data_IF_913615083507
#
_entry.id   IF_913615083507
#
_cell.length_a   1.000
_cell.length_b   1.000
_cell.length_c   1.000
_cell.angle_alpha   90.00
_cell.angle_beta   90.00
_cell.angle_gamma   90.00
#
_symmetry.space_group_name_H-M   'P 1'
#
loop_
_entity.id
_entity.type
_entity.pdbx_description
1 polymer ?
#
# COMPACT_ATOMS: atom_id res chain seq x y z
N UNK A 1 2.37 -2.44 -9.53
CA UNK A 1 3.40 -1.63 -8.97
C UNK A 1 4.83 -1.57 -9.13
N UNK A 2 5.42 -0.79 -9.74
CA UNK A 2 6.53 -0.19 -10.36
C UNK A 2 8.18 -0.11 -9.47
N UNK A 3 9.29 -1.17 -9.75
CA UNK A 3 10.15 -0.27 -9.06
C UNK A 3 11.41 -0.10 -10.13
N UNK A 4 12.14 1.15 -10.23
CA UNK A 4 12.95 1.40 -10.57
C UNK A 4 14.42 1.92 -9.88
N UNK A 5 15.06 0.93 -10.60
CA UNK A 5 16.48 1.27 -9.83
C UNK A 5 17.41 1.73 -11.19
N UNK A 6 17.94 3.20 -11.05
CA UNK A 6 18.99 3.67 -11.69
C UNK A 6 20.21 3.57 -11.56
N UNK A 7 20.96 3.37 -12.32
CA UNK A 7 22.44 2.50 -12.24
C UNK A 7 23.46 3.49 -13.21
N UNK A 8 24.34 3.49 -12.88
CA UNK A 8 25.70 4.03 -13.38
C UNK A 8 26.77 2.64 -13.65
N UNK A 9 27.58 2.40 -14.69
CA UNK A 9 28.53 1.67 -15.23
C UNK A 9 29.40 1.79 -13.98
N UNK A 10 28.92 0.78 -12.24
CA UNK A 10 30.04 0.64 -11.87
C UNK A 10 29.89 -0.91 -10.73
N UNK A 11 30.68 -0.72 -10.07
CA UNK A 11 31.14 -2.21 -9.14
C UNK A 11 29.56 -2.79 -8.37
N UNK A 12 29.86 -1.54 -7.62
CA UNK A 12 28.40 -1.66 -6.70
C UNK A 12 26.98 -1.96 -7.41
N UNK A 13 26.63 -1.40 -8.52
CA UNK A 13 25.79 -1.32 -9.61
C UNK A 13 25.85 -2.68 -9.93
N UNK A 14 26.35 -3.59 -10.08
CA UNK A 14 26.61 -4.97 -11.04
C UNK A 14 25.65 -5.89 -9.64
N UNK A 15 26.59 -5.74 -8.25
CA UNK A 15 26.16 -6.56 -7.41
C UNK A 15 24.44 -6.42 -7.18
N UNK A 16 24.14 -5.12 -7.01
CA UNK A 16 22.61 -4.95 -6.76
C UNK A 16 21.73 -5.75 -7.63
N UNK A 17 22.70 -5.56 -9.11
CA UNK A 17 21.58 -5.85 -10.18
C UNK A 17 21.90 -6.81 -10.21
N UNK A 18 22.38 -8.11 -9.51
CA UNK A 18 22.40 -9.35 -9.40
C UNK A 18 21.15 -9.97 -8.28
N UNK A 19 21.84 -9.01 -7.28
CA UNK A 19 20.19 -9.30 -5.77
C UNK A 19 19.17 -9.05 -6.16
N UNK A 20 18.63 -7.65 -7.08
CA UNK A 20 17.56 -7.15 -7.25
C UNK A 20 16.77 -8.34 -8.43
N UNK A 21 17.25 -8.67 -9.47
CA UNK A 21 17.20 -9.98 -10.32
C UNK A 21 16.42 -11.35 -9.65
N UNK A 22 17.02 -11.70 -8.68
CA UNK A 22 16.75 -12.85 -7.87
C UNK A 22 15.63 -12.68 -7.11
N UNK A 23 15.11 -11.09 -6.57
CA UNK A 23 14.40 -10.78 -5.67
C UNK A 23 12.91 -10.69 -7.17
N UNK A 24 13.42 -10.52 -8.19
CA UNK A 24 12.00 -10.15 -9.16
C UNK A 24 12.05 -11.56 -9.54
N UNK A 25 12.58 -12.99 -9.78
CA UNK A 25 12.22 -14.04 -9.78
C UNK A 25 11.39 -14.57 -8.50
N UNK A 26 11.74 -14.28 -7.80
CA UNK A 26 10.83 -14.39 -6.08
C UNK A 26 9.60 -13.86 -6.52
N UNK A 27 9.57 -12.48 -6.73
CA UNK A 27 7.98 -12.03 -6.57
C UNK A 27 7.22 -12.38 -7.43
N UNK A 28 8.00 -12.38 -8.77
CA UNK A 28 7.17 -13.18 -9.86
C UNK A 28 5.94 -14.92 -9.57
N UNK A 29 7.26 -15.52 -8.71
CA UNK A 29 6.77 -16.74 -8.39
C UNK A 29 5.95 -16.64 -7.52
N UNK A 30 5.82 -15.72 -6.66
CA UNK A 30 4.41 -15.36 -5.43
C UNK A 30 3.58 -14.60 -5.96
N UNK A 31 3.33 -14.15 -7.09
CA UNK A 31 2.52 -13.98 -8.20
C UNK A 31 2.24 -12.17 -7.92
N UNK A 32 3.06 -11.78 -7.31
CA UNK A 32 2.86 -10.61 -6.48
C UNK A 32 3.10 -9.61 -7.85
N UNK A 33 1.96 -8.38 -7.69
CA UNK A 33 1.93 -7.43 -8.42
C UNK A 33 3.16 -6.63 -9.19
N UNK A 34 4.71 -6.80 -8.16
CA UNK A 34 5.24 -6.06 -8.50
C UNK A 34 6.21 -6.29 -9.69
N UNK A 35 6.43 -4.89 -10.29
CA UNK A 35 6.93 -5.32 -11.48
C UNK A 35 8.61 -4.71 -11.17
N UNK A 36 9.63 -4.98 -11.55
CA UNK A 36 10.87 -4.53 -11.34
C UNK A 36 11.06 -4.14 -12.55
N UNK A 37 12.22 -3.09 -13.06
CA UNK A 37 12.44 -2.57 -14.08
C UNK A 37 13.94 -2.19 -13.81
N UNK A 38 14.89 -1.81 -14.49
CA UNK A 38 16.14 -1.08 -14.52
C UNK A 38 16.41 0.15 -15.43
N UNK A 39 16.77 0.91 -14.86
CA UNK A 39 16.87 1.81 -16.04
C UNK A 39 18.35 2.31 -16.14
N UNK A 40 18.56 2.62 -17.05
CA UNK A 40 20.27 3.11 -17.44
C UNK A 40 19.88 4.52 -17.39
N UNK A 41 20.98 5.16 -16.45
CA UNK A 41 20.71 6.25 -15.86
C UNK A 41 21.70 7.20 -16.91
N UNK A 42 22.58 6.64 -17.70
CA UNK A 42 23.58 7.50 -18.62
C UNK A 42 22.77 7.45 -20.20
N UNK A 43 21.71 6.52 -20.40
CA UNK A 43 21.05 6.62 -21.22
C UNK A 43 19.30 7.56 -20.77
N UNK A 44 18.94 7.48 -20.24
CA UNK A 44 17.63 8.29 -19.46
C UNK A 44 17.85 8.72 -18.85
N UNK A 45 18.74 10.05 -18.85
CA UNK A 45 18.85 11.13 -18.48
C UNK A 45 17.82 12.09 -18.22
N UNK A 46 16.61 12.23 -19.19
CA UNK A 46 15.25 13.29 -19.08
C UNK A 46 14.40 12.62 -17.55
N UNK A 47 14.77 10.99 -17.39
CA UNK A 47 14.02 10.52 -16.14
C UNK A 47 14.91 10.67 -15.23
N UNK A 48 16.32 10.39 -14.90
CA UNK A 48 17.16 10.52 -14.09
C UNK A 48 17.00 12.70 -13.56
N UNK A 49 16.91 13.20 -14.44
CA UNK A 49 16.58 14.79 -13.66
C UNK A 49 14.50 15.16 -13.60
N UNK A 50 14.20 14.40 -14.46
CA UNK A 50 12.35 14.45 -13.19
C UNK A 50 12.51 14.01 -12.42
N UNK A 51 13.04 12.61 -12.03
CA UNK A 51 13.18 12.08 -10.34
C UNK A 51 13.86 12.86 -9.37
N UNK A 52 14.82 13.72 -9.65
CA UNK A 52 15.64 14.21 -9.05
C UNK A 52 17.09 13.34 -8.48
N UNK A 53 17.37 12.26 -9.36
CA UNK A 53 18.41 11.03 -8.74
C UNK A 53 19.53 11.50 -8.58
N UNK A 54 20.27 12.01 -7.65
CA UNK A 54 21.70 12.56 -7.10
C UNK A 54 22.58 11.45 -6.99
N UNK A 55 22.25 10.54 -6.50
CA UNK A 55 23.30 9.37 -5.98
C UNK A 55 23.03 8.05 -7.19
N UNK A 56 24.22 7.16 -7.31
CA UNK A 56 24.02 5.98 -7.61
C UNK A 56 24.33 4.67 -6.46
N UNK A 57 23.78 3.44 -6.64
CA UNK A 57 22.22 3.59 -6.89
C UNK A 57 21.57 3.93 -6.60
N UNK A 58 20.19 4.66 -7.13
CA UNK A 58 19.11 4.93 -6.44
C UNK A 58 17.87 4.28 -6.73
N UNK A 59 16.99 3.79 -5.56
CA UNK A 59 15.85 3.01 -5.83
C UNK A 59 14.71 4.02 -5.69
N UNK A 60 13.49 4.08 -6.81
CA UNK A 60 12.85 4.39 -6.83
C UNK A 60 11.43 3.78 -7.03
N UNK A 61 10.55 3.50 -6.03
CA UNK A 61 9.42 2.72 -5.81
C UNK A 61 8.00 3.87 -6.53
N UNK A 62 6.90 3.17 -7.34
CA UNK A 62 6.15 4.04 -8.19
C UNK A 62 4.87 2.82 -7.33
N UNK A 63 3.88 3.42 -6.09
CA UNK A 63 2.89 2.51 -6.31
C UNK A 63 1.50 3.63 -6.29
N UNK A 64 0.68 3.43 -7.19
CA UNK A 64 -0.23 3.75 -7.72
C UNK A 64 0.67 5.33 -9.01
N UNK A 65 1.57 5.76 -9.09
CA UNK A 65 1.98 6.38 -9.82
C UNK A 65 3.16 7.64 -8.98
N UNK A 66 2.57 7.20 -8.13
CA UNK A 66 3.31 7.83 -6.66
C UNK A 66 4.53 7.07 -6.46
N UNK A 67 5.93 8.07 -6.70
CA UNK A 67 6.62 7.91 -6.75
C UNK A 67 7.48 8.18 -5.05
N UNK A 68 8.10 6.95 -4.58
CA UNK A 68 8.59 7.09 -3.38
C UNK A 68 10.34 6.65 -3.31
N UNK A 69 10.90 7.00 -2.77
CA UNK A 69 12.14 7.08 -2.59
C UNK A 69 12.88 5.89 -1.54
N UNK A 70 13.70 5.08 -1.89
CA UNK A 70 14.29 4.11 -0.75
C UNK A 70 15.45 4.62 -0.11
N UNK A 71 15.55 5.16 0.97
CA UNK A 71 17.14 5.13 1.41
C UNK A 71 17.50 4.30 2.04
N UNK A 72 17.19 2.93 2.51
CA UNK A 72 17.37 1.47 3.55
C UNK A 72 18.71 1.41 2.64
N UNK A 73 19.13 0.29 3.14
CA UNK A 73 20.48 -1.07 3.11
C UNK A 73 19.84 -1.47 1.12
N UNK A 74 21.29 -1.63 0.81
CA UNK A 74 20.92 -2.26 -0.37
C UNK A 74 20.96 -3.87 -0.27
N UNK A 75 20.50 -4.18 0.92
CA UNK A 75 19.91 -5.68 0.99
C UNK A 75 18.72 -6.08 0.35
N UNK A 76 18.68 -7.18 -0.17
CA UNK A 76 17.12 -7.71 -0.73
C UNK A 76 16.60 -7.88 0.47
N UNK A 77 16.68 -8.42 1.50
CA UNK A 77 15.79 -8.84 2.58
C UNK A 77 15.18 -7.32 3.67
N UNK A 78 16.10 -6.16 3.63
CA UNK A 78 15.29 -4.92 4.23
C UNK A 78 14.79 -4.07 3.15
N UNK A 79 14.79 -4.67 1.44
CA UNK A 79 14.10 -4.01 0.59
C UNK A 79 12.85 -4.20 0.92
N UNK A 80 13.09 -6.13 0.51
CA UNK A 80 11.34 -7.04 1.10
C UNK A 80 10.82 -6.38 2.03
N UNK A 81 11.33 -6.46 2.87
CA UNK A 81 10.62 -5.87 4.31
C UNK A 81 9.81 -4.54 4.00
N UNK A 82 11.05 -2.91 3.72
CA UNK A 82 10.18 -2.00 3.69
C UNK A 82 9.24 -2.27 2.40
N UNK A 83 9.01 -2.90 1.42
CA UNK A 83 7.99 -3.40 0.30
C UNK A 83 7.27 -3.41 1.10
N UNK A 84 7.22 -4.48 2.05
CA UNK A 84 5.92 -5.03 2.73
C UNK A 84 5.43 -3.82 3.71
N UNK A 85 5.64 -3.47 4.24
CA UNK A 85 5.55 -2.25 5.00
C UNK A 85 4.76 -0.65 4.26
N UNK A 86 5.88 -0.55 3.00
CA UNK A 86 4.92 -0.03 2.50
C UNK A 86 3.74 -0.14 1.22
N UNK A 87 3.39 -1.32 1.95
CA UNK A 87 2.95 -2.21 0.62
C UNK A 87 1.37 -2.73 1.67
N UNK A 88 1.67 -2.14 3.10
CA UNK A 88 0.77 -2.65 3.85
C UNK A 88 -0.53 -2.55 3.52
N UNK A 89 -1.43 -3.24 3.31
CA UNK A 89 -2.52 -4.03 2.67
C UNK A 89 -3.56 -2.61 3.13
N UNK A 90 -3.86 -1.63 1.70
CA UNK A 90 -4.65 -0.52 1.97
C UNK A 90 -5.66 -0.45 2.83
N UNK A 91 -6.37 -2.14 3.18
CA UNK A 91 -7.43 -2.29 3.78
C UNK A 91 -7.33 -3.40 4.26
N UNK A 92 -6.78 -3.13 5.39
CA UNK A 92 -6.59 -4.47 6.62
C UNK A 92 -7.63 -5.12 6.75
N UNK A 93 -7.96 -6.50 6.67
CA UNK A 93 -8.93 -7.24 6.86
C UNK A 93 -9.28 -8.06 8.00
N UNK A 94 -10.10 -7.53 9.23
CA UNK A 94 -10.24 -7.29 10.79
C UNK A 94 -11.21 -8.44 10.91
N UNK A 95 -10.77 -9.45 11.47
CA UNK A 95 -11.97 -10.55 12.12
C UNK A 95 -11.42 -10.78 13.81
N UNK A 96 -11.07 -9.83 13.98
CA UNK A 96 -11.42 -10.08 16.04
C UNK A 96 -11.54 -8.46 16.11
N UNK A 97 -12.06 -8.60 17.45
CA UNK A 97 -12.16 -7.20 18.39
C UNK A 97 -11.12 -6.57 18.75
N UNK A 98 -10.03 -7.29 18.65
CA UNK A 98 -8.54 -6.90 19.77
C UNK A 98 -7.77 -6.40 18.70
N UNK A 99 -8.03 -6.94 17.16
CA UNK A 99 -6.89 -6.65 16.39
C UNK A 99 -8.10 -5.33 15.65
N UNK A 100 -9.15 -4.62 15.98
CA UNK A 100 -10.13 -3.97 15.41
C UNK A 100 -9.30 -1.92 16.51
N UNK A 101 -9.29 -2.88 17.92
CA UNK A 101 -8.83 -1.89 18.75
C UNK A 101 -7.21 -1.16 18.48
N UNK A 102 -6.47 -2.37 18.64
CA UNK A 102 -5.24 -2.20 17.66
C UNK A 102 -4.98 -1.27 16.88
N UNK A 103 -6.03 -1.34 15.50
CA UNK A 103 -5.73 -0.80 14.41
C UNK A 103 -6.35 0.92 14.74
N UNK A 104 -7.60 0.51 15.43
CA UNK A 104 -7.74 2.11 16.25
C UNK A 104 -6.72 3.23 16.86
N UNK A 105 -5.83 2.36 17.57
CA UNK A 105 -4.85 3.23 18.38
C UNK A 105 -3.86 3.23 17.44
N UNK A 106 -3.51 2.46 16.57
CA UNK A 106 -2.78 2.72 15.16
C UNK A 106 -2.46 3.96 14.77
N UNK A 107 -3.48 4.95 14.75
CA UNK A 107 -3.44 6.17 13.80
C UNK A 107 -5.06 7.16 14.43
N UNK A 108 -4.60 8.04 14.58
CA UNK A 108 -5.54 9.19 15.03
C UNK A 108 -6.85 9.47 13.85
N UNK A 109 -6.43 8.89 12.76
CA UNK A 109 -7.40 8.86 11.43
C UNK A 109 -7.38 7.69 11.32
N UNK A 110 -8.36 7.02 11.04
CA UNK A 110 -8.85 5.54 10.72
C UNK A 110 -9.91 5.31 10.12
N UNK A 111 -10.24 4.55 9.14
CA UNK A 111 -11.59 4.33 8.25
C UNK A 111 -11.72 2.94 7.96
N UNK A 112 -12.91 2.80 9.00
CA UNK A 112 -13.29 1.13 9.21
C UNK A 112 -14.14 0.97 8.03
N UNK A 113 -14.95 0.00 7.33
CA UNK A 113 -15.89 -0.27 6.58
C UNK A 113 -16.05 -1.89 7.19
N UNK A 114 -17.83 -2.13 7.29
CA UNK A 114 -18.18 -3.43 7.42
C UNK A 114 -19.12 -3.78 6.37
N UNK A 115 -18.96 -4.83 5.56
CA UNK A 115 -19.44 -5.97 5.01
C UNK A 115 -20.20 -7.03 5.07
N UNK A 116 -21.55 -7.20 5.06
CA UNK A 116 -21.66 -9.09 5.21
C UNK A 116 -21.45 -9.24 4.13
N UNK A 117 -21.21 -9.35 3.05
CA UNK A 117 -20.75 -9.86 1.67
C UNK A 117 -19.12 -9.32 1.38
N UNK A 118 -18.36 -9.92 1.08
CA UNK A 118 -16.99 -10.00 0.57
C UNK A 118 -17.02 -9.84 -0.88
N UNK A 119 -18.51 -10.32 -1.30
CA UNK A 119 -18.20 -10.34 -3.09
C UNK A 119 -19.61 -9.22 -3.33
N UNK A 120 -19.85 -8.28 -2.23
CA UNK A 120 -20.68 -7.47 -2.43
C UNK A 120 -19.94 -5.86 -3.35
N UNK A 121 -20.81 -5.63 -4.41
CA UNK A 121 -20.73 -4.48 -5.25
C UNK A 121 -19.60 -2.92 -4.25
N UNK A 122 -20.07 -3.11 -3.27
CA UNK A 122 -20.16 -1.68 -2.32
C UNK A 122 -18.07 -2.28 -1.31
N UNK A 123 -18.18 -3.93 -1.48
CA UNK A 123 -16.81 -3.83 -0.64
C UNK A 123 -15.74 -4.02 -1.67
N UNK A 124 -16.27 -4.08 -3.26
CA UNK A 124 -15.28 -3.92 -4.52
C UNK A 124 -14.71 -2.72 -4.22
N UNK A 125 -15.51 -1.50 -4.67
CA UNK A 125 -15.13 -0.43 -4.70
C UNK A 125 -14.88 0.32 -3.59
N UNK A 126 -14.90 -0.60 -2.02
CA UNK A 126 -14.33 0.69 -1.34
C UNK A 126 -12.52 -0.25 -1.27
N UNK A 127 -12.39 -1.29 -1.37
CA UNK A 127 -11.21 -2.19 -1.79
C UNK A 127 -10.42 -1.78 -3.01
N UNK A 128 -11.21 -0.55 -3.79
CA UNK A 128 -10.32 -0.40 -5.26
C UNK A 128 -10.23 1.43 -4.74
N UNK A 129 -10.61 1.79 -3.98
CA UNK A 129 -10.99 3.85 -3.86
C UNK A 129 -9.87 3.58 -2.53
N UNK A 130 -9.79 2.75 -1.10
CA UNK A 130 -9.54 3.00 -0.29
C UNK A 130 -7.48 3.34 -0.28
N UNK A 131 -7.13 2.39 -1.21
CA UNK A 131 -6.09 2.49 -1.58
C UNK A 131 -5.79 4.58 -2.38
N UNK A 132 -6.28 4.43 -2.62
CA UNK A 132 -6.19 6.31 -3.43
C UNK A 132 -5.96 7.01 -1.92
N UNK A 133 -6.88 6.81 -1.02
CA UNK A 133 -6.28 7.46 0.01
C UNK A 133 -4.98 7.32 0.47
N UNK A 134 -4.85 8.52 1.21
CA UNK A 134 -3.56 8.32 2.66
C UNK A 134 -4.02 7.81 3.72
N UNK A 135 -5.13 7.28 4.13
CA UNK A 135 -5.33 6.80 4.92
C UNK A 135 -5.68 5.62 5.46
N UNK A 136 -4.89 4.99 6.71
CA UNK A 136 -5.06 3.34 7.63
C UNK A 136 -6.69 3.13 7.07
N UNK A 137 -7.16 1.99 5.94
CA UNK A 137 -8.27 1.47 5.83
C UNK A 137 -8.67 0.05 6.26
N UNK A 138 -9.55 -0.13 7.10
CA UNK A 138 -9.90 -2.19 7.42
C UNK A 138 -11.19 -2.18 6.99
N UNK A 139 -11.15 -3.16 6.69
CA UNK A 139 -12.76 -3.97 5.98
C UNK A 139 -12.81 -5.26 7.47
N UNK A 140 -14.28 -4.77 7.75
CA UNK A 140 -14.68 -6.17 8.61
C UNK A 140 -15.82 -6.88 7.85
N UNK A 141 -15.89 -8.14 7.76
CA UNK A 141 -17.17 -8.97 7.26
C UNK A 141 -17.73 -9.75 8.70
N UNK A 142 -16.96 -9.53 9.68
CA UNK A 142 -18.06 -10.72 11.09
C UNK A 142 -18.55 -9.51 11.57
N UNK A 143 -19.97 -10.01 11.80
CA UNK A 143 -21.02 -8.91 12.39
C UNK A 143 -20.58 -8.98 13.95
N UNK A 144 -20.00 -9.77 14.67
CA UNK A 144 -19.78 -9.63 16.08
C UNK A 144 -18.75 -8.64 16.07
N UNK A 145 -17.96 -8.54 15.15
CA UNK A 145 -16.18 -7.73 15.38
C UNK A 145 -17.43 -6.40 15.00
N UNK A 146 -18.60 -5.68 14.10
CA UNK A 146 -19.08 -4.99 13.77
C UNK A 146 -19.93 -4.29 14.70
N UNK A 147 -20.72 -5.31 15.57
CA UNK A 147 -21.68 -4.34 16.92
C UNK A 147 -20.76 -4.51 17.94
N UNK A 148 -19.71 -5.04 18.52
CA UNK A 148 -18.34 -4.62 19.28
C UNK A 148 -18.15 -3.19 18.80
N UNK A 149 -18.00 -3.31 17.81
CA UNK A 149 -17.35 -1.93 16.85
C UNK A 149 -18.00 -0.36 17.04
N UNK A 150 -19.48 -0.74 17.37
CA UNK A 150 -20.77 0.26 17.22
C UNK A 150 -20.84 0.29 15.77
N UNK A 151 -20.66 -0.55 14.36
CA UNK A 151 -20.83 -0.07 13.66
C UNK A 151 -22.37 -1.10 12.92
N UNK A 152 -23.15 -0.22 12.37
CA UNK A 152 -24.16 -0.72 11.89
C UNK A 152 -24.30 -1.53 10.20
N UNK A 153 -25.09 -2.55 10.04
CA UNK A 153 -24.67 -3.34 8.32
C UNK A 153 -24.60 -2.08 7.49
N UNK A 154 -23.60 -2.39 6.37
CA UNK A 154 -23.13 -1.92 5.64
C UNK A 154 -22.61 -0.22 5.63
N UNK A 155 -22.23 -0.24 6.88
CA UNK A 155 -21.93 0.97 7.24
C UNK A 155 -19.76 1.57 7.63
N UNK A 156 -19.44 2.81 7.03
CA UNK A 156 -18.35 3.04 6.43
C UNK A 156 -17.64 3.99 8.07
N UNK A 157 -17.00 3.39 8.96
CA UNK A 157 -16.61 4.32 10.26
C UNK A 157 -15.34 5.05 9.92
N UNK A 158 -15.30 6.48 9.68
CA UNK A 158 -14.07 7.19 9.80
C UNK A 158 -14.12 7.72 11.53
N UNK A 159 -12.80 7.37 11.58
CA UNK A 159 -12.59 8.54 13.40
C UNK A 159 -11.64 9.22 12.55
N UNK A 160 -11.74 10.10 13.42
CA UNK A 160 -10.87 11.45 13.09
C UNK A 160 -10.66 11.74 14.45
N UNK A 161 -9.56 13.29 14.84
CA UNK A 161 -9.40 13.57 16.00
C UNK A 161 -10.52 14.40 16.49
N UNK A 162 -11.40 14.82 15.56
CA UNK A 162 -12.74 15.57 15.77
C UNK A 162 -14.18 14.77 16.38
N UNK A 163 -13.69 13.85 16.43
CA UNK A 163 -15.08 12.86 16.67
C UNK A 163 -15.12 11.64 15.49
N UNK A 164 -16.13 10.87 15.78
CA UNK A 164 -16.53 9.37 15.57
C UNK A 164 -17.38 10.25 14.08
N UNK A 165 -17.32 9.90 13.06
CA UNK A 165 -18.44 10.05 11.58
C UNK A 165 -18.42 9.01 11.18
N UNK A 166 -20.17 8.08 11.46
CA UNK A 166 -20.58 7.31 10.78
C UNK A 166 -21.15 7.58 9.35
N UNK A 167 -20.67 6.99 8.46
CA UNK A 167 -21.13 7.50 6.80
C UNK A 167 -21.75 6.24 6.72
N UNK A 168 -23.34 5.63 6.00
CA UNK A 168 -24.05 4.77 5.61
C UNK A 168 -23.65 4.88 4.49
N UNK A 169 -23.04 3.73 3.49
CA UNK A 169 -22.84 3.25 2.00
C UNK A 169 -24.22 3.82 1.41
N UNK A 170 -24.13 4.85 0.78
CA UNK A 170 -25.00 5.48 -0.20
C UNK A 170 -26.16 4.86 -0.94
N UNK A 171 -26.98 4.92 -0.43
CA UNK A 171 -28.44 4.68 -1.09
C UNK A 171 -28.52 5.93 -1.74
N UNK A 172 -28.14 5.74 -3.19
CA UNK A 172 -28.41 7.11 -4.25
C UNK A 172 -29.87 8.18 -3.75
N UNK A 173 -29.94 9.33 -2.46
CA UNK A 173 -30.44 10.47 -2.99
C UNK A 173 -29.79 11.10 -3.66
N UNK A 174 -29.26 11.27 -5.09
CA UNK A 174 -29.78 12.43 -5.84
C UNK A 174 -31.50 12.73 -6.31
N UNK A 175 -31.67 13.32 -5.24
CA UNK A 175 -33.51 13.55 -5.73
C UNK A 175 -32.70 15.73 -6.07
#
# INVERSE_FOLDING_TARGET
MFLYTFMRRGVACKDLACQFAKAATKLKENKSEFKLGKVDASIHTELVATYKVCSYPTMKFFINGKPYEYEGSNDLASFLAWLEEKIEPPVKEITSADELKKFRDSAEITVVAYFRDKNSADATKYLELMPLFDVPSAVIYDSAVAKGANIEDNNILLRSPGGKATFSTLKKKCG
#
